data_IF_960585801180
#
_entry.id   IF_960585801180
#
_cell.length_a   1.000
_cell.length_b   1.000
_cell.length_c   1.000
_cell.angle_alpha   90.00
_cell.angle_beta   90.00
_cell.angle_gamma   90.00
#
_symmetry.space_group_name_H-M   'P 1'
#
loop_
_entity.id
_entity.type
_entity.pdbx_description
1 polymer ?
#
# COMPACT_ATOMS: atom_id res chain seq x y z
N UNK A 1 1.93 -0.81 -18.04
CA UNK A 1 2.88 -0.95 -19.06
C UNK A 1 3.75 -1.53 -18.71
N UNK A 2 4.91 -2.28 -19.16
CA UNK A 2 6.07 -3.08 -19.13
C UNK A 2 7.25 -2.06 -19.16
N UNK A 3 8.33 -1.45 -18.51
CA UNK A 3 8.99 -1.39 -18.25
C UNK A 3 9.96 -0.68 -19.54
N UNK A 4 10.75 -0.07 -20.31
CA UNK A 4 11.85 0.11 -21.06
C UNK A 4 12.67 -1.19 -21.15
N UNK A 5 13.40 -0.58 -19.48
CA UNK A 5 14.45 -1.13 -19.11
C UNK A 5 14.03 -2.81 -19.41
N UNK A 6 13.34 -3.83 -18.98
CA UNK A 6 12.87 -5.08 -18.92
C UNK A 6 13.03 -5.32 -20.70
N UNK A 7 12.37 -4.68 -21.57
CA UNK A 7 12.61 -4.86 -23.10
C UNK A 7 13.77 -4.84 -23.16
N UNK A 8 14.61 -3.94 -22.80
CA UNK A 8 15.92 -4.12 -23.29
C UNK A 8 16.73 -5.13 -23.19
N UNK A 9 16.67 -5.52 -21.83
CA UNK A 9 17.13 -6.37 -20.89
C UNK A 9 17.08 -7.46 -21.68
N UNK A 10 15.69 -8.04 -22.30
CA UNK A 10 15.18 -9.01 -22.89
C UNK A 10 15.92 -9.22 -24.45
N UNK A 11 16.09 -7.88 -25.36
CA UNK A 11 16.65 -7.73 -26.52
C UNK A 11 18.13 -7.86 -26.45
N UNK A 12 19.33 -7.26 -25.38
CA UNK A 12 19.96 -7.80 -24.97
C UNK A 12 20.82 -9.16 -24.91
N UNK A 13 19.50 -10.49 -23.78
CA UNK A 13 19.71 -11.39 -24.00
C UNK A 13 19.36 -11.98 -25.86
N UNK A 14 18.62 -11.67 -26.45
CA UNK A 14 18.61 -12.26 -27.65
C UNK A 14 20.01 -11.77 -28.83
N UNK A 15 20.75 -10.60 -28.36
CA UNK A 15 21.69 -10.49 -29.25
C UNK A 15 22.81 -11.18 -28.62
N UNK A 16 22.85 -10.97 -27.39
CA UNK A 16 24.12 -11.97 -26.63
C UNK A 16 24.31 -13.58 -27.38
N UNK A 17 23.28 -14.13 -27.52
CA UNK A 17 23.30 -15.68 -28.60
C UNK A 17 23.04 -15.47 -29.64
N UNK A 18 22.27 -14.70 -30.40
CA UNK A 18 22.09 -14.23 -32.16
C UNK A 18 23.12 -14.10 -32.54
N UNK A 19 23.64 -12.89 -31.98
CA UNK A 19 24.83 -11.89 -32.34
C UNK A 19 23.99 -10.82 -33.50
N UNK A 20 22.73 -10.65 -33.19
CA UNK A 20 21.91 -9.91 -34.58
C UNK A 20 21.44 -8.80 -33.46
N UNK A 21 21.60 -7.91 -34.01
CA UNK A 21 21.31 -6.16 -33.62
C UNK A 21 19.31 -6.48 -33.85
N UNK A 22 19.16 -5.44 -32.82
CA UNK A 22 17.36 -5.38 -32.69
C UNK A 22 17.23 -4.38 -31.94
N UNK A 23 16.16 -3.97 -32.37
CA UNK A 23 15.20 -2.44 -32.18
C UNK A 23 13.61 -2.66 -32.45
N UNK A 24 13.42 -2.21 -30.90
CA UNK A 24 12.27 -2.06 -30.97
C UNK A 24 11.10 -1.01 -30.92
N UNK A 25 10.55 -0.60 -31.81
CA UNK A 25 9.58 1.00 -31.58
C UNK A 25 7.47 0.82 -31.23
N UNK A 26 7.79 1.89 -30.23
CA UNK A 26 5.93 1.75 -30.53
C UNK A 26 5.20 1.49 -32.44
N UNK A 27 3.93 1.52 -32.20
CA UNK A 27 3.33 1.81 -33.51
C UNK A 27 3.45 2.99 -34.39
N UNK A 28 3.51 3.97 -33.54
CA UNK A 28 3.59 5.43 -33.63
C UNK A 28 5.32 5.74 -34.12
N UNK A 29 6.30 4.65 -33.82
CA UNK A 29 7.75 4.91 -34.64
C UNK A 29 8.39 5.54 -33.05
N UNK A 30 7.83 5.82 -32.09
CA UNK A 30 8.60 6.31 -30.79
C UNK A 30 9.67 4.35 -30.31
N UNK A 31 11.15 4.99 -30.29
CA UNK A 31 12.04 4.14 -30.12
C UNK A 31 11.71 3.57 -28.37
N UNK A 32 11.52 2.39 -28.32
CA UNK A 32 11.48 1.28 -26.85
C UNK A 32 12.43 1.37 -26.56
N UNK A 33 13.35 0.28 -27.26
CA UNK A 33 14.33 -0.18 -27.00
C UNK A 33 15.31 -1.02 -27.71
N UNK A 34 16.51 -0.41 -27.89
CA UNK A 34 17.52 -1.18 -29.47
C UNK A 34 19.27 -1.48 -28.67
N UNK A 35 19.45 -2.68 -29.04
CA UNK A 35 20.71 -3.20 -28.87
C UNK A 35 21.78 -2.61 -29.66
N UNK A 36 21.69 -1.54 -30.78
CA UNK A 36 22.21 -0.71 -31.56
C UNK A 36 22.50 0.88 -31.83
N UNK A 37 23.23 1.33 -32.42
CA UNK A 37 22.67 2.83 -32.40
C UNK A 37 21.63 2.99 -33.78
N UNK A 38 20.62 3.15 -33.38
CA UNK A 38 19.86 3.81 -35.04
C UNK A 38 20.19 4.73 -35.63
N UNK A 39 20.21 4.71 -36.90
CA UNK A 39 21.03 5.61 -37.78
C UNK A 39 19.46 6.06 -38.82
N UNK A 40 19.84 6.89 -38.85
CA UNK A 40 18.38 8.10 -39.78
C UNK A 40 17.13 7.66 -39.37
N UNK A 41 16.28 8.32 -40.34
CA UNK A 41 14.53 8.65 -39.87
C UNK A 41 13.77 7.36 -39.38
N UNK A 42 14.47 6.50 -38.86
CA UNK A 42 13.85 5.14 -38.87
C UNK A 42 12.20 5.46 -37.98
N UNK A 43 11.33 6.49 -37.82
CA UNK A 43 10.37 6.67 -37.39
C UNK A 43 9.76 6.63 -38.35
N UNK A 44 9.92 7.02 -39.76
CA UNK A 44 8.96 7.48 -40.95
C UNK A 44 9.17 6.09 -41.51
N UNK A 45 9.68 4.73 -41.22
CA UNK A 45 9.86 3.34 -41.82
C UNK A 45 8.60 2.92 -41.09
N UNK A 46 9.02 2.78 -39.77
CA UNK A 46 8.36 2.20 -39.00
C UNK A 46 6.92 2.22 -38.80
N UNK A 47 6.40 3.99 -39.28
CA UNK A 47 5.04 4.23 -39.24
C UNK A 47 4.33 3.63 -40.37
N UNK A 48 5.46 3.92 -41.24
CA UNK A 48 4.91 3.39 -42.79
C UNK A 48 4.44 2.06 -42.81
N UNK A 49 5.50 1.48 -42.25
CA UNK A 49 5.32 -0.36 -41.73
C UNK A 49 4.18 -0.68 -41.11
N UNK A 50 3.74 -0.20 -40.27
CA UNK A 50 3.35 -0.45 -39.33
C UNK A 50 1.70 -0.04 -39.89
N UNK A 51 1.32 0.83 -40.65
CA UNK A 51 0.41 0.96 -41.57
C UNK A 51 -0.27 -0.02 -42.53
N UNK A 52 0.92 -0.95 -43.19
CA UNK A 52 1.07 -1.74 -44.12
C UNK A 52 0.35 -2.90 -43.82
N UNK A 53 -0.02 -3.55 -45.17
CA UNK A 53 -0.83 -5.30 -44.77
C UNK A 53 0.22 -6.04 -44.25
N UNK A 54 2.12 -5.64 -44.83
CA UNK A 54 2.67 -6.57 -44.56
C UNK A 54 2.70 -6.80 -43.11
N UNK A 55 2.71 -8.57 -42.72
CA UNK A 55 3.26 -8.89 -41.30
C UNK A 55 4.57 -8.82 -40.81
N UNK A 56 5.38 -9.24 -42.10
CA UNK A 56 6.98 -8.93 -42.16
C UNK A 56 7.75 -8.23 -43.46
N UNK A 57 8.72 -7.21 -43.22
CA UNK A 57 9.13 -6.88 -44.66
C UNK A 57 10.44 -6.55 -44.84
N UNK A 58 11.08 -7.20 -45.73
CA UNK A 58 12.69 -6.32 -45.79
C UNK A 58 12.84 -5.01 -46.24
N UNK A 59 13.20 -4.11 -45.61
CA UNK A 59 13.69 -2.68 -46.28
C UNK A 59 15.11 -2.43 -45.70
N UNK A 60 16.01 -1.64 -46.62
CA UNK A 60 17.34 -1.00 -45.94
C UNK A 60 18.35 -1.46 -45.07
N UNK A 61 18.15 -3.00 -45.52
CA UNK A 61 19.21 -4.38 -44.76
C UNK A 61 18.74 -4.48 -43.44
N UNK A 62 17.13 -4.26 -42.86
CA UNK A 62 16.55 -4.70 -41.60
C UNK A 62 15.52 -5.15 -42.10
N UNK A 63 15.00 -6.27 -41.48
CA UNK A 63 13.69 -6.82 -41.52
C UNK A 63 12.46 -6.49 -40.28
N UNK A 64 11.45 -5.44 -40.87
CA UNK A 64 10.78 -5.12 -39.94
C UNK A 64 9.69 -6.69 -39.77
N UNK A 65 9.41 -6.52 -38.55
CA UNK A 65 7.84 -7.73 -37.93
C UNK A 65 7.02 -6.78 -37.26
N UNK A 66 5.91 -7.25 -36.93
CA UNK A 66 4.78 -6.78 -36.47
C UNK A 66 4.50 -7.60 -35.41
N UNK A 67 3.95 -6.77 -34.16
CA UNK A 67 4.28 -7.63 -32.76
C UNK A 67 2.86 -7.38 -32.64
N UNK A 68 1.84 -8.20 -32.76
CA UNK A 68 -0.16 -8.13 -32.20
C UNK A 68 0.37 -8.68 -30.77
N UNK A 69 -0.55 -7.73 -29.91
CA UNK A 69 -0.92 -8.73 -28.48
C UNK A 69 -2.66 -8.41 -28.49
N UNK A 70 -3.33 -9.55 -28.34
CA UNK A 70 -4.64 -9.26 -28.41
C UNK A 70 -5.68 -9.11 -29.31
N UNK A 71 -4.92 -8.83 -30.78
CA UNK A 71 -5.50 -8.45 -32.29
C UNK A 71 -5.04 -6.88 -32.25
N UNK A 72 -4.61 -6.18 -31.16
CA UNK A 72 -3.53 -4.69 -31.67
C UNK A 72 -2.24 -4.80 -32.00
N UNK A 73 -1.61 -4.13 -33.00
CA UNK A 73 -0.88 -3.98 -33.04
C UNK A 73 0.49 -2.77 -32.49
N UNK A 74 1.03 -3.82 -31.19
CA UNK A 74 1.28 -2.89 -30.12
C UNK A 74 3.48 -2.08 -30.54
N UNK A 75 4.15 -3.36 -31.13
CA UNK A 75 5.19 -2.80 -31.42
C UNK A 75 5.37 -3.73 -33.08
N UNK A 76 6.59 -2.82 -33.43
CA UNK A 76 7.67 -3.04 -34.24
C UNK A 76 8.54 -3.32 -34.22
N UNK A 77 9.05 -4.82 -34.31
CA UNK A 77 10.48 -5.48 -34.22
C UNK A 77 11.47 -5.18 -35.24
N UNK A 78 13.01 -4.61 -35.64
CA UNK A 78 13.42 -4.94 -36.43
C UNK A 78 14.51 -5.42 -35.79
N UNK A 79 15.09 -6.22 -37.08
CA UNK A 79 16.79 -7.22 -37.05
C UNK A 79 17.27 -6.59 -38.23
N UNK A 80 18.49 -6.13 -37.81
CA UNK A 80 19.62 -5.51 -38.71
C UNK A 80 20.73 -6.49 -38.90
N UNK A 81 20.57 -7.23 -39.88
CA UNK A 81 21.30 -8.49 -40.08
C UNK A 81 21.16 -8.85 -42.25
N UNK A 82 21.87 -9.42 -42.82
CA UNK A 82 21.86 -9.79 -44.15
C UNK A 82 21.62 -11.58 -44.20
N UNK A 83 21.60 -11.86 -43.14
CA UNK A 83 21.86 -13.40 -42.79
C UNK A 83 20.34 -13.99 -42.66
N UNK A 84 20.51 -15.07 -43.47
CA UNK A 84 19.10 -15.97 -43.50
C UNK A 84 18.80 -16.48 -42.23
N UNK A 85 19.67 -16.42 -41.01
CA UNK A 85 18.90 -16.70 -39.89
C UNK A 85 18.55 -15.28 -39.05
N UNK A 86 18.49 -13.86 -39.51
CA UNK A 86 18.44 -12.44 -39.07
C UNK A 86 16.69 -12.91 -39.06
N UNK A 87 15.56 -13.19 -40.00
CA UNK A 87 14.37 -13.68 -40.04
C UNK A 87 14.14 -14.60 -39.31
N UNK A 88 14.68 -15.40 -38.84
CA UNK A 88 13.93 -16.90 -37.80
C UNK A 88 14.67 -16.21 -36.58
N UNK A 89 15.40 -15.18 -36.42
CA UNK A 89 15.50 -15.11 -34.97
C UNK A 89 14.36 -13.81 -34.34
N UNK A 90 14.31 -12.73 -35.63
CA UNK A 90 13.34 -11.95 -35.80
C UNK A 90 12.01 -12.75 -35.18
N UNK A 91 11.74 -13.28 -35.90
CA UNK A 91 10.21 -14.49 -35.89
C UNK A 91 10.68 -14.81 -34.41
N UNK A 92 11.56 -15.73 -33.65
CA UNK A 92 11.33 -15.81 -32.47
C UNK A 92 11.59 -14.58 -31.26
N UNK A 93 12.49 -13.48 -31.92
CA UNK A 93 11.90 -12.41 -30.80
C UNK A 93 10.62 -12.00 -30.78
N UNK A 94 10.12 -11.58 -31.84
CA UNK A 94 8.67 -11.31 -31.84
C UNK A 94 8.04 -12.13 -30.78
N UNK A 95 7.83 -13.41 -30.97
CA UNK A 95 7.39 -14.10 -30.14
C UNK A 95 7.74 -13.96 -28.52
N UNK A 96 8.88 -13.82 -27.97
CA UNK A 96 9.07 -13.75 -26.52
C UNK A 96 8.75 -12.42 -26.42
N UNK A 97 8.95 -11.18 -27.18
CA UNK A 97 8.19 -10.04 -26.97
C UNK A 97 6.88 -9.96 -26.59
N UNK A 98 6.21 -10.73 -27.56
CA UNK A 98 4.40 -10.64 -26.98
C UNK A 98 4.41 -11.45 -25.77
N UNK A 99 4.80 -12.63 -25.95
CA UNK A 99 4.59 -13.80 -24.82
C UNK A 99 4.96 -12.63 -23.33
N UNK A 100 6.11 -11.75 -23.22
CA UNK A 100 6.58 -11.12 -21.97
C UNK A 100 5.05 -9.93 -22.17
N UNK A 101 4.90 -9.31 -23.11
CA UNK A 101 3.80 -8.34 -23.19
C UNK A 101 2.78 -8.64 -22.61
N UNK A 102 2.07 -9.33 -23.56
CA UNK A 102 1.25 -10.49 -22.98
C UNK A 102 0.63 -10.38 -21.14
N UNK A 103 1.89 -11.39 -20.55
CA UNK A 103 2.06 -11.57 -19.22
C UNK A 103 1.90 -10.29 -18.11
N UNK A 104 2.82 -9.11 -19.17
CA UNK A 104 2.46 -8.07 -18.37
C UNK A 104 1.26 -7.10 -18.16
N UNK A 105 0.41 -7.26 -19.41
CA UNK A 105 -0.82 -7.05 -19.84
C UNK A 105 -2.00 -7.85 -18.67
N UNK A 106 -2.05 -9.06 -18.78
CA UNK A 106 -2.75 -9.82 -17.82
C UNK A 106 -2.37 -9.67 -16.28
N UNK A 107 -1.47 -9.65 -15.71
CA UNK A 107 -1.29 -9.16 -14.61
C UNK A 107 -1.47 -7.76 -13.98
N UNK A 108 -1.42 -6.59 -14.90
CA UNK A 108 -2.08 -5.29 -14.86
C UNK A 108 -3.50 -5.35 -14.90
N UNK A 109 -4.29 -6.00 -15.92
CA UNK A 109 -5.62 -6.27 -15.79
C UNK A 109 -6.22 -6.77 -14.58
N UNK A 110 -5.17 -7.94 -13.91
CA UNK A 110 -5.88 -8.32 -12.52
C UNK A 110 -5.54 -7.22 -11.27
N UNK A 111 -4.34 -6.64 -11.52
CA UNK A 111 -4.03 -5.82 -10.24
C UNK A 111 -5.35 -4.33 -10.45
N UNK A 112 -5.54 -4.07 -11.33
CA UNK A 112 -6.90 -3.31 -12.08
C UNK A 112 -8.33 -3.71 -11.27
N UNK A 113 -8.75 -5.11 -11.88
CA UNK A 113 -9.69 -5.44 -11.03
C UNK A 113 -9.38 -5.82 -10.47
N UNK A 114 -8.65 -6.12 -9.03
CA UNK A 114 -8.35 -5.84 -7.76
C UNK A 114 -8.42 -4.33 -6.98
N UNK A 115 -8.23 -3.43 -7.79
CA UNK A 115 -8.35 -1.97 -7.25
C UNK A 115 -9.82 -1.76 -7.67
N UNK A 116 -10.71 -2.49 -8.51
CA UNK A 116 -11.83 -1.93 -8.61
C UNK A 116 -13.15 -2.81 -7.64
N UNK A 117 -12.76 -4.21 -6.82
CA UNK A 117 -13.26 -4.60 -6.01
C UNK A 117 -12.56 -3.80 -4.72
N UNK A 118 -11.67 -3.60 -4.66
CA UNK A 118 -11.61 -2.82 -3.22
C UNK A 118 -12.17 -1.35 -3.45
N UNK A 119 -12.59 -0.57 -4.12
CA UNK A 119 -13.02 0.75 -4.56
C UNK A 119 -14.94 0.24 -4.29
N UNK A 120 -15.19 -1.02 -4.24
CA UNK A 120 -16.59 -1.39 -4.28
C UNK A 120 -17.76 -1.13 -5.81
N UNK A 121 -16.86 -0.83 -6.92
CA UNK A 121 -16.94 -0.35 -7.89
C UNK A 121 -17.80 -1.51 -8.91
N UNK A 122 -18.07 -2.31 -8.30
CA UNK A 122 -18.05 -3.85 -9.09
C UNK A 122 -19.46 -4.36 -8.34
N UNK A 123 -20.71 -4.89 -8.75
CA UNK A 123 -21.57 -5.60 -9.07
C UNK A 123 -20.85 -7.49 -8.89
N UNK A 124 -21.75 -8.16 -7.78
CA UNK A 124 -20.98 -8.97 -7.09
C UNK A 124 -21.46 -10.25 -8.34
N UNK A 125 -21.88 -10.19 -9.12
CA UNK A 125 -22.10 -11.39 -10.28
C UNK A 125 -20.70 -10.93 -11.37
N UNK A 126 -20.37 -9.73 -11.41
CA UNK A 126 -19.45 -9.07 -12.99
C UNK A 126 -18.33 -9.49 -11.90
N UNK A 127 -18.17 -9.31 -11.03
CA UNK A 127 -16.97 -9.89 -9.96
C UNK A 127 -16.36 -10.80 -10.03
N UNK A 128 -17.39 -12.13 -9.80
CA UNK A 128 -17.05 -13.67 -10.22
C UNK A 128 -16.94 -13.99 -11.56
N UNK A 129 -17.51 -13.41 -12.79
CA UNK A 129 -17.35 -13.94 -13.98
C UNK A 129 -15.74 -13.26 -14.24
N UNK A 130 -15.59 -11.94 -13.87
CA UNK A 130 -14.64 -11.16 -14.25
C UNK A 130 -12.91 -12.27 -13.35
N UNK A 131 -13.52 -12.65 -12.15
CA UNK A 131 -12.21 -13.29 -11.60
C UNK A 131 -12.23 -14.51 -12.21
N UNK A 132 -13.13 -15.21 -13.14
CA UNK A 132 -12.90 -16.63 -13.53
C UNK A 132 -12.16 -16.44 -15.01
N UNK A 133 -12.19 -15.27 -15.18
CA UNK A 133 -11.71 -15.24 -16.81
C UNK A 133 -9.76 -14.33 -16.39
N UNK A 134 -10.28 -13.83 -15.24
CA UNK A 134 -8.63 -14.09 -15.03
C UNK A 134 -7.75 -14.47 -14.28
N UNK A 135 -8.18 -15.74 -14.33
CA UNK A 135 -7.48 -17.23 -13.22
C UNK A 135 -7.46 -16.84 -11.60
N UNK A 136 -8.23 -15.82 -10.73
CA UNK A 136 -8.25 -15.86 -9.68
C UNK A 136 -8.99 -16.36 -9.19
N UNK A 137 -8.59 -16.92 -8.23
CA UNK A 137 -8.67 -18.18 -7.44
C UNK A 137 -9.89 -17.17 -5.81
N UNK A 138 -10.86 -18.05 -5.60
CA UNK A 138 -11.18 -17.46 -4.30
C UNK A 138 -10.60 -18.32 -3.13
N UNK A 139 -10.02 -17.53 -2.26
CA UNK A 139 -8.72 -17.38 -1.75
C UNK A 139 -9.05 -16.59 0.13
N UNK A 140 -8.60 -16.98 1.39
CA UNK A 140 -8.21 -15.92 2.47
C UNK A 140 -7.45 -15.08 2.16
N UNK A 141 -7.54 -13.81 2.35
CA UNK A 141 -7.02 -13.02 1.93
C UNK A 141 -7.31 -11.62 2.93
N UNK A 142 -5.96 -10.72 3.21
CA UNK A 142 -5.69 -9.54 3.81
C UNK A 142 -5.36 -8.10 3.32
N UNK A 143 -6.04 -7.42 3.08
CA UNK A 143 -5.53 -6.09 2.80
C UNK A 143 -4.76 -5.27 4.18
N UNK A 144 -3.55 -5.13 3.47
CA UNK A 144 -2.58 -3.97 4.11
C UNK A 144 -2.22 -2.68 3.41
N UNK A 145 -2.17 -1.69 3.92
CA UNK A 145 -2.72 -0.49 3.40
C UNK A 145 -1.22 0.33 4.09
N UNK A 146 -0.32 0.71 3.10
CA UNK A 146 0.55 1.25 3.16
C UNK A 146 0.62 2.65 3.00
N UNK A 147 0.84 3.66 4.07
CA UNK A 147 1.17 5.12 3.33
C UNK A 147 1.91 5.51 4.05
N UNK A 148 2.48 6.24 2.99
CA UNK A 148 3.91 7.19 2.75
C UNK A 148 4.01 7.95 3.70
N UNK A 149 5.18 8.63 4.19
CA UNK A 149 5.02 10.22 5.06
C UNK A 149 5.72 10.73 4.28
N UNK A 150 4.98 11.35 2.92
CA UNK A 150 4.80 12.24 1.63
C UNK A 150 4.69 12.13 0.72
N UNK A 151 5.60 12.34 -0.14
CA UNK A 151 5.10 12.55 -1.64
C UNK A 151 5.22 11.00 -2.19
N UNK A 152 4.68 10.63 -2.93
CA UNK A 152 4.34 9.44 -4.03
C UNK A 152 6.13 9.31 -4.54
N UNK A 153 6.93 8.45 -3.71
CA UNK A 153 8.47 7.77 -4.33
C UNK A 153 7.63 6.58 -5.28
N UNK A 154 8.46 6.48 -6.21
CA UNK A 154 8.59 5.75 -7.48
C UNK A 154 8.96 4.45 -7.13
N UNK A 155 9.92 4.94 -6.51
CA UNK A 155 11.08 3.66 -5.60
C UNK A 155 10.39 2.17 -4.33
N UNK A 156 9.44 3.32 -3.45
CA UNK A 156 8.86 2.80 -2.99
C UNK A 156 7.73 1.55 -3.14
N UNK A 157 6.84 1.94 -4.24
CA UNK A 157 6.29 1.42 -4.90
C UNK A 157 6.61 0.69 -6.24
N UNK A 158 7.80 0.19 -6.83
CA UNK A 158 8.77 -0.87 -7.39
C UNK A 158 9.05 -1.65 -6.26
N UNK A 159 10.08 -1.16 -4.86
CA UNK A 159 10.26 -1.79 -3.88
C UNK A 159 8.82 -3.20 -3.69
N UNK A 160 7.83 -2.84 -3.44
CA UNK A 160 6.50 -3.15 -2.74
C UNK A 160 5.92 -3.78 -4.13
N UNK A 161 6.05 -4.10 -5.32
CA UNK A 161 5.80 -4.68 -6.75
C UNK A 161 7.39 -5.32 -6.45
N UNK A 162 8.16 -5.86 -6.27
CA UNK A 162 9.46 -6.23 -5.84
C UNK A 162 9.42 -7.37 -5.06
N UNK A 163 8.46 -7.09 -3.63
CA UNK A 163 8.66 -8.06 -2.88
C UNK A 163 7.15 -9.36 -2.85
N UNK A 164 6.37 -8.37 -3.91
CA UNK A 164 4.80 -9.42 -3.70
C UNK A 164 4.86 -10.01 -5.10
N UNK A 165 4.88 -9.03 -6.17
CA UNK A 165 4.32 -8.96 -7.42
C UNK A 165 4.63 -10.28 -7.75
N UNK A 166 6.01 -11.16 -7.48
CA UNK A 166 6.42 -12.32 -8.26
C UNK A 166 5.49 -13.28 -7.64
N UNK A 167 5.07 -13.38 -6.93
CA UNK A 167 4.07 -14.18 -5.90
C UNK A 167 2.48 -14.38 -7.02
N UNK A 168 2.23 -15.08 -7.76
CA UNK A 168 1.08 -15.43 -8.45
C UNK A 168 -0.22 -15.53 -7.68
N UNK A 169 -0.38 -15.10 -6.63
CA UNK A 169 -1.61 -14.91 -5.58
C UNK A 169 -1.60 -13.72 -4.97
N UNK A 170 -0.62 -12.52 -4.96
CA UNK A 170 -0.49 -11.59 -4.07
C UNK A 170 -0.74 -10.33 -4.89
N UNK A 171 -1.48 -9.33 -4.78
CA UNK A 171 -1.78 -8.39 -5.76
C UNK A 171 -1.22 -6.99 -5.09
N UNK A 172 -0.42 -5.75 -5.57
CA UNK A 172 -0.19 -4.60 -5.78
C UNK A 172 -1.10 -3.67 -6.61
N UNK A 173 -1.23 -2.62 -5.49
CA UNK A 173 -2.64 -1.51 -6.68
C UNK A 173 -1.96 -0.27 -5.70
N UNK A 174 -2.55 1.00 -6.59
CA UNK A 174 -2.29 2.42 -5.61
C UNK A 174 -3.65 2.86 -6.21
N UNK A 175 -4.39 3.30 -4.57
CA UNK A 175 -5.53 4.05 -4.95
C UNK A 175 -5.60 5.37 -4.58
N UNK A 176 -4.52 6.01 -4.22
CA UNK A 176 -4.00 7.50 -4.04
C UNK A 176 -2.88 8.04 -4.32
N UNK A 177 -2.29 9.01 -4.17
CA UNK A 177 -1.22 9.45 -4.67
C UNK A 177 -0.33 9.02 -3.12
N UNK A 178 -0.56 8.70 -2.10
CA UNK A 178 0.27 8.41 -0.39
C UNK A 178 -0.04 6.80 -0.55
N UNK A 179 -0.97 6.13 -0.67
CA UNK A 179 -1.30 4.42 -0.28
C UNK A 179 -0.85 3.96 -1.38
N UNK A 180 0.12 2.90 -0.70
CA UNK A 180 0.16 1.15 -1.52
C UNK A 180 -0.69 0.44 -0.63
N UNK A 181 -1.87 -0.38 -1.89
CA UNK A 181 -2.33 -1.37 -0.94
C UNK A 181 -2.02 -2.73 -1.64
N UNK A 182 -1.89 -3.63 -0.58
CA UNK A 182 -1.17 -5.06 -0.95
C UNK A 182 -2.53 -5.54 -0.39
N UNK A 183 -2.63 -6.67 -1.53
CA UNK A 183 -3.71 -7.85 -0.75
C UNK A 183 -3.13 -8.93 -1.25
N UNK A 184 -3.00 -9.69 0.10
CA UNK A 184 -2.03 -10.59 0.46
C UNK A 184 -2.86 -12.12 0.65
N UNK A 185 -2.38 -13.21 -0.45
CA UNK A 185 -3.20 -14.02 -0.04
C UNK A 185 -2.35 -14.94 1.53
N UNK A 186 -3.40 -15.52 2.13
CA UNK A 186 -3.32 -15.84 3.50
C UNK A 186 -3.26 -17.11 3.72
N UNK A 187 -3.32 -18.36 3.03
CA UNK A 187 -3.89 -19.67 2.81
C UNK A 187 -2.29 -20.51 3.52
N UNK A 188 -1.52 -19.78 3.27
CA UNK A 188 -0.33 -20.70 4.07
C UNK A 188 0.36 -19.89 4.81
N UNK A 189 -0.47 -18.76 5.55
CA UNK A 189 0.13 -18.09 6.89
C UNK A 189 -0.86 -18.81 7.76
N UNK A 190 0.22 -19.32 9.09
CA UNK A 190 -0.29 -19.27 10.37
C UNK A 190 -1.23 -18.52 11.06
N UNK A 191 -0.57 -18.27 12.13
CA UNK A 191 -1.50 -17.21 13.28
C UNK A 191 -1.64 -16.07 12.96
N UNK A 192 -1.89 -14.97 13.19
CA UNK A 192 -1.80 -13.43 13.32
C UNK A 192 -0.32 -12.89 13.52
N UNK A 193 0.52 -13.73 14.29
CA UNK A 193 1.99 -13.31 14.72
C UNK A 193 2.40 -13.02 13.07
N UNK A 194 2.04 -13.49 12.28
CA UNK A 194 2.63 -13.80 10.77
C UNK A 194 2.13 -12.92 10.22
N UNK A 195 1.14 -12.29 10.74
CA UNK A 195 0.96 -10.51 9.59
C UNK A 195 1.17 -9.61 10.19
N UNK A 196 1.38 -9.37 11.56
CA UNK A 196 2.33 -8.95 12.67
C UNK A 196 3.73 -8.70 11.99
N UNK A 197 4.30 -9.77 11.68
CA UNK A 197 5.61 -9.90 11.24
C UNK A 197 5.58 -9.29 9.67
N UNK A 198 4.74 -9.93 8.64
CA UNK A 198 4.83 -9.07 7.87
C UNK A 198 4.74 -7.85 7.38
N UNK A 199 3.84 -7.11 8.32
CA UNK A 199 3.66 -5.51 8.52
C UNK A 199 4.60 -4.79 8.54
N UNK A 200 6.03 -5.75 9.54
CA UNK A 200 6.42 -5.25 10.18
C UNK A 200 7.71 -5.29 8.97
N UNK A 201 7.97 -6.34 8.97
CA UNK A 201 9.13 -6.92 7.48
C UNK A 201 8.42 -5.32 6.24
N UNK A 202 7.65 -4.86 5.96
CA UNK A 202 7.17 -4.15 5.16
C UNK A 202 7.94 -2.79 5.40
N UNK A 203 7.48 -2.32 6.40
CA UNK A 203 7.81 -1.11 7.28
C UNK A 203 9.57 -1.08 7.39
N UNK A 204 10.23 -2.20 7.59
CA UNK A 204 11.79 -2.39 7.82
C UNK A 204 11.92 -2.11 6.43
N UNK A 205 11.89 -2.77 5.33
CA UNK A 205 12.17 -2.43 3.75
C UNK A 205 12.28 -1.31 3.32
N UNK A 206 11.26 -0.86 3.80
CA UNK A 206 11.07 1.02 3.01
C UNK A 206 11.61 1.90 3.84
N UNK A 207 11.96 1.72 5.62
CA UNK A 207 13.06 2.30 5.81
C UNK A 207 14.67 2.19 5.24
N UNK A 208 14.77 1.04 5.14
CA UNK A 208 16.17 0.42 4.74
C UNK A 208 16.54 0.34 2.99
N UNK A 209 15.56 0.22 2.53
CA UNK A 209 15.77 0.76 0.87
C UNK A 209 15.41 1.78 0.14
N UNK A 210 14.02 1.86 0.47
CA UNK A 210 13.39 2.79 -0.11
C UNK A 210 13.73 4.51 0.83
N UNK A 211 14.12 4.57 1.98
CA UNK A 211 14.15 5.52 2.89
C UNK A 211 13.24 6.20 3.05
N UNK A 212 12.25 5.74 3.28
CA UNK A 212 10.96 6.39 3.41
C UNK A 212 10.45 6.10 4.72
N UNK A 213 9.79 7.08 5.53
CA UNK A 213 8.98 6.70 7.00
C UNK A 213 7.81 6.02 6.34
N UNK A 214 7.01 4.70 6.64
CA UNK A 214 5.28 4.61 6.25
C UNK A 214 5.11 4.02 7.59
N UNK A 215 3.88 4.01 7.28
CA UNK A 215 2.64 3.44 8.34
C UNK A 215 1.85 2.39 8.04
N UNK A 216 1.66 1.19 8.18
CA UNK A 216 1.13 -0.16 7.35
C UNK A 216 -0.09 -0.50 8.70
N UNK A 217 -1.08 -0.07 7.79
CA UNK A 217 -2.55 -0.54 8.47
C UNK A 217 -2.76 -1.85 8.05
N UNK A 218 -3.56 -2.77 8.41
CA UNK A 218 -4.21 -4.14 7.72
C UNK A 218 -5.58 -4.08 8.39
N UNK A 219 -6.48 -5.01 7.59
CA UNK A 219 -7.62 -5.18 8.02
C UNK A 219 -7.70 -7.08 7.99
N UNK A 220 -9.23 -7.37 8.63
CA UNK A 220 -8.86 -9.07 8.85
C UNK A 220 -9.28 -10.00 7.71
N UNK A 221 -8.70 -11.14 7.76
CA UNK A 221 -8.44 -11.89 6.60
C UNK A 221 -10.35 -12.58 6.35
N UNK A 222 -10.17 -11.96 5.18
CA UNK A 222 -12.04 -12.71 3.96
C UNK A 222 -11.32 -13.48 3.39
N UNK A 223 -12.13 -14.20 3.27
CA UNK A 223 -12.52 -15.35 2.17
C UNK A 223 -13.20 -15.04 1.02
N UNK A 224 -14.15 -13.75 0.96
CA UNK A 224 -14.49 -13.82 -0.48
C UNK A 224 -14.29 -12.28 -0.83
N UNK A 225 -14.17 -12.50 -2.17
CA UNK A 225 -13.47 -10.99 -3.27
C UNK A 225 -14.30 -9.79 -2.66
N UNK A 226 -15.77 -10.29 -2.62
CA UNK A 226 -16.96 -8.88 -2.23
C UNK A 226 -16.09 -8.70 -0.34
N UNK A 227 -15.36 -9.30 0.23
CA UNK A 227 -14.89 -8.55 1.10
C UNK A 227 -13.68 -8.14 1.53
N UNK A 228 -13.13 -8.04 0.44
CA UNK A 228 -11.24 -7.64 -0.08
C UNK A 228 -11.97 -5.98 0.45
N UNK A 229 -13.10 -5.19 -0.24
CA UNK A 229 -13.40 -3.92 0.08
C UNK A 229 -13.38 -3.73 1.67
N UNK A 230 -14.15 -4.52 2.14
CA UNK A 230 -13.99 -4.48 3.44
C UNK A 230 -13.14 -4.56 4.08
N UNK A 231 -12.05 -5.37 4.48
CA UNK A 231 -10.79 -5.32 5.10
C UNK A 231 -9.93 -4.24 4.35
N UNK A 232 -10.36 -4.14 3.11
CA UNK A 232 -9.40 -2.43 3.42
C UNK A 232 -9.96 -1.18 4.07
N UNK A 233 -11.33 -1.17 3.76
CA UNK A 233 -12.07 -0.28 4.74
C UNK A 233 -11.23 -0.20 6.45
N UNK A 234 -11.13 -1.52 6.56
CA UNK A 234 -10.37 -1.82 8.32
C UNK A 234 -9.46 -1.65 8.37
N UNK A 235 -8.15 -1.62 6.97
CA UNK A 235 -7.03 -1.03 6.85
C UNK A 235 -6.64 -0.13 7.25
N UNK A 236 -7.52 0.76 6.36
CA UNK A 236 -7.86 2.69 6.61
C UNK A 236 -7.95 3.04 7.95
N UNK A 237 -9.05 2.20 8.63
CA UNK A 237 -9.33 2.86 9.78
C UNK A 237 -8.04 2.35 10.86
N UNK A 238 -7.63 1.57 10.74
CA UNK A 238 -6.31 0.86 11.16
C UNK A 238 -5.52 2.01 11.42
N UNK A 239 -5.10 2.44 10.41
CA UNK A 239 -4.37 3.86 9.79
C UNK A 239 -4.49 5.32 10.84
N UNK A 240 -6.28 5.34 10.39
CA UNK A 240 -6.16 6.68 11.30
C UNK A 240 -6.57 6.89 12.85
N UNK A 241 -7.25 5.69 12.80
CA UNK A 241 -7.31 5.07 14.45
C UNK A 241 -6.12 5.22 14.89
N UNK A 242 -4.68 4.59 14.09
CA UNK A 242 -3.66 4.47 15.07
C UNK A 242 -3.03 5.63 14.69
N UNK A 243 -3.02 6.91 13.94
CA UNK A 243 -2.32 8.41 14.00
C UNK A 243 -2.79 8.98 15.49
N UNK A 244 -4.42 8.56 15.71
CA UNK A 244 -4.37 9.24 16.93
C UNK A 244 -4.28 8.80 18.68
N UNK A 245 -3.99 7.17 18.43
CA UNK A 245 -4.19 6.58 19.61
C UNK A 245 -2.81 5.74 19.97
N UNK A 246 -2.07 5.46 18.93
CA UNK A 246 -1.43 4.57 18.81
C UNK A 246 -0.18 5.45 17.86
N UNK A 247 0.57 6.40 18.46
CA UNK A 247 1.75 7.60 17.49
C UNK A 247 3.14 7.10 17.16
N UNK A 248 3.15 5.67 18.22
CA UNK A 248 4.46 5.74 18.41
C UNK A 248 4.75 4.29 17.28
N UNK A 249 3.96 3.46 17.30
CA UNK A 249 3.62 2.12 16.38
C UNK A 249 3.64 2.52 14.83
N UNK A 250 4.26 1.91 14.08
CA UNK A 250 4.64 2.45 12.66
C UNK A 250 3.23 1.04 12.12
N UNK A 251 3.18 0.06 12.69
CA UNK A 251 1.88 -1.06 12.54
C UNK A 251 0.60 -1.38 13.21
N UNK A 252 -0.24 -1.13 12.72
CA UNK A 252 -1.45 -1.47 13.45
C UNK A 252 -2.40 -2.04 12.62
N UNK A 253 -2.99 -3.16 13.39
CA UNK A 253 -4.18 -4.33 12.92
C UNK A 253 -5.51 -3.53 13.34
N UNK A 254 -6.43 -3.87 12.34
CA UNK A 254 -7.60 -3.07 12.74
C UNK A 254 -8.04 -3.94 14.18
N UNK A 255 -7.88 -5.44 14.40
CA UNK A 255 -8.39 -5.93 15.35
C UNK A 255 -7.95 -5.73 16.63
N UNK A 256 -6.76 -4.38 16.26
CA UNK A 256 -6.22 -4.03 17.93
C UNK A 256 -6.80 -2.92 17.91
N UNK A 257 -7.61 -2.21 17.34
CA UNK A 257 -8.05 -0.89 17.76
C UNK A 257 -8.73 -0.86 18.78
N UNK A 258 -9.35 -1.87 19.37
CA UNK A 258 -10.13 -1.83 20.82
C UNK A 258 -11.24 -0.71 20.86
N UNK A 259 -11.54 0.19 21.49
CA UNK A 259 -12.39 1.06 22.25
C UNK A 259 -12.18 2.42 21.02
N UNK A 260 -11.04 2.75 20.71
CA UNK A 260 -10.67 3.91 19.52
C UNK A 260 -11.28 3.82 18.58
N UNK A 261 -11.77 2.44 17.99
CA UNK A 261 -12.68 2.34 16.89
C UNK A 261 -13.80 3.14 17.13
N UNK A 262 -14.40 3.19 17.79
CA UNK A 262 -15.34 3.40 18.63
C UNK A 262 -15.62 4.81 18.88
N UNK A 263 -14.80 5.41 19.31
CA UNK A 263 -14.41 7.19 20.08
C UNK A 263 -14.40 7.56 18.27
N UNK A 264 -13.27 7.06 17.33
CA UNK A 264 -13.23 7.92 15.98
C UNK A 264 -14.52 7.65 14.90
N UNK A 265 -15.63 6.65 15.61
CA UNK A 265 -16.98 6.95 14.94
C UNK A 265 -17.70 7.85 15.34
N UNK A 266 -17.84 8.47 16.84
CA UNK A 266 -18.96 9.41 17.32
C UNK A 266 -18.60 11.25 17.11
N UNK A 267 -20.14 11.44 16.56
CA UNK A 267 -20.16 12.89 15.90
C UNK A 267 -19.38 13.24 17.21
N UNK A 268 -18.93 14.75 16.53
CA UNK A 268 -17.73 15.41 17.80
C UNK A 268 -18.95 16.47 18.69
N UNK A 269 -20.10 16.46 18.06
CA UNK A 269 -21.56 17.13 18.93
C UNK A 269 -21.43 15.76 20.33
N UNK A 270 -21.30 14.74 20.39
CA UNK A 270 -21.35 13.78 21.35
C UNK A 270 -19.78 13.73 22.04
N UNK A 271 -18.63 14.16 21.18
CA UNK A 271 -17.72 14.12 21.96
C UNK A 271 -17.97 15.31 22.48
N UNK A 272 -17.94 16.69 22.72
CA UNK A 272 -17.98 17.73 22.94
C UNK A 272 -18.86 17.58 24.26
N UNK A 273 -20.48 16.88 24.14
CA UNK A 273 -21.33 16.56 25.38
C UNK A 273 -20.51 15.98 26.44
N UNK A 274 -20.03 14.90 26.33
CA UNK A 274 -19.49 13.67 27.13
C UNK A 274 -18.11 14.79 27.83
N UNK A 275 -17.40 15.62 27.26
CA UNK A 275 -16.71 16.10 28.18
C UNK A 275 -16.88 17.54 28.65
N UNK A 276 -18.30 17.98 28.45
CA UNK A 276 -18.13 19.01 28.96
C UNK A 276 -19.36 18.18 30.27
N UNK A 277 -19.82 16.81 30.39
CA UNK A 277 -20.06 16.60 31.43
C UNK A 277 -18.89 16.03 32.47
N UNK A 278 -18.19 15.26 32.01
CA UNK A 278 -16.74 14.95 32.33
C UNK A 278 -16.18 15.73 33.39
N UNK A 279 -15.96 17.18 32.82
CA UNK A 279 -14.98 18.31 33.06
C UNK A 279 -15.70 19.31 33.55
N UNK A 280 -16.41 19.70 32.54
CA UNK A 280 -17.38 21.45 32.59
C UNK A 280 -17.15 22.21 31.67
N UNK A 281 -16.89 23.46 31.79
CA UNK A 281 -16.98 24.15 30.83
C UNK A 281 -15.25 24.56 30.20
N UNK A 282 -14.64 23.96 31.32
CA UNK A 282 -13.04 24.28 31.39
C UNK A 282 -12.47 22.93 31.24
N UNK A 283 -12.06 22.11 30.31
CA UNK A 283 -10.44 21.62 30.22
C UNK A 283 -9.99 21.90 31.33
N UNK A 284 -9.48 21.51 32.79
CA UNK A 284 -8.21 22.04 33.00
C UNK A 284 -6.60 21.88 32.49
N UNK A 285 -6.00 22.88 32.13
CA UNK A 285 -4.89 22.62 31.46
C UNK A 285 -3.85 22.52 32.98
N UNK A 286 -4.30 21.63 33.31
CA UNK A 286 -3.20 20.97 34.82
C UNK A 286 -2.31 19.84 34.37
N UNK A 287 -2.53 18.70 32.63
CA UNK A 287 -1.59 18.28 32.17
C UNK A 287 -0.52 18.36 31.39
N UNK A 288 0.08 18.89 32.46
CA UNK A 288 1.43 19.53 32.93
C UNK A 288 2.58 18.03 32.71
N UNK A 289 3.48 17.90 31.79
CA UNK A 289 4.17 16.58 31.58
C UNK A 289 4.23 15.97 32.65
N UNK A 290 4.56 16.25 33.89
CA UNK A 290 4.39 15.62 35.23
C UNK A 290 3.56 14.74 35.33
N UNK A 291 2.31 15.19 35.65
CA UNK A 291 1.06 14.70 35.90
C UNK A 291 0.91 13.53 34.64
N UNK A 292 0.84 13.79 33.40
CA UNK A 292 0.93 12.89 32.24
C UNK A 292 1.43 11.75 32.39
N UNK A 293 2.65 11.92 32.81
CA UNK A 293 3.46 11.08 32.87
C UNK A 293 3.24 9.92 34.02
N UNK A 294 2.84 10.63 35.30
CA UNK A 294 2.16 10.33 36.16
C UNK A 294 0.97 9.27 36.26
N UNK A 295 -0.24 9.82 35.43
CA UNK A 295 -1.23 9.43 35.25
C UNK A 295 -0.89 7.76 34.19
N UNK A 296 -0.40 8.25 32.82
CA UNK A 296 -0.01 7.10 31.94
C UNK A 296 0.41 5.84 33.04
N UNK A 297 2.13 5.83 33.35
CA UNK A 297 2.80 5.24 34.70
C UNK A 297 1.89 4.57 35.72
N UNK A 298 0.64 4.92 35.86
CA UNK A 298 -0.26 4.69 36.81
C UNK A 298 -1.14 3.84 35.83
N UNK A 299 -1.84 4.25 34.27
CA UNK A 299 -2.18 2.88 34.04
C UNK A 299 -1.31 2.00 33.45
N UNK A 300 -0.41 1.58 33.17
CA UNK A 300 0.66 1.03 32.69
C UNK A 300 0.43 -0.11 33.38
N UNK A 301 0.78 0.02 34.75
CA UNK A 301 0.83 -0.22 35.97
C UNK A 301 -0.54 -1.03 36.96
N UNK A 302 -2.01 -1.09 35.52
CA UNK A 302 -3.16 -1.49 36.19
C UNK A 302 -3.77 -0.51 37.37
N UNK A 303 -3.32 0.47 37.31
CA UNK A 303 -3.72 1.39 39.27
C UNK A 303 -2.80 0.87 39.97
N UNK A 304 -1.74 -0.24 40.01
CA UNK A 304 -1.12 -0.24 40.99
C UNK A 304 -0.41 1.19 41.58
N UNK A 305 -0.52 1.41 42.35
CA UNK A 305 0.15 2.50 43.55
C UNK A 305 2.03 2.10 43.68
N UNK A 306 1.89 1.03 43.96
CA UNK A 306 3.73 0.62 44.42
C UNK A 306 4.25 0.39 43.36
N UNK A 307 3.99 -0.26 42.20
CA UNK A 307 4.70 -0.63 41.31
C UNK A 307 4.87 0.72 40.08
N UNK A 308 3.82 1.64 40.35
CA UNK A 308 3.71 2.82 39.79
C UNK A 308 5.08 3.81 40.31
N UNK A 309 5.05 3.75 41.56
CA UNK A 309 5.92 4.56 41.92
C UNK A 309 7.36 4.17 42.25
N UNK A 310 7.39 2.79 42.19
CA UNK A 310 8.28 2.21 41.76
C UNK A 310 8.85 2.79 40.26
N UNK A 311 8.20 2.49 39.68
CA UNK A 311 8.50 3.20 38.18
C UNK A 311 9.02 4.44 38.06
N UNK A 312 8.42 5.60 38.78
CA UNK A 312 8.16 6.72 38.60
C UNK A 312 9.35 7.55 39.82
N UNK A 313 10.51 6.27 40.12
CA UNK A 313 11.19 6.81 41.17
C UNK A 313 10.95 7.41 42.48
N UNK A 314 9.45 7.80 42.71
CA UNK A 314 9.04 8.54 43.77
C UNK A 314 8.66 7.34 44.90
N UNK A 315 8.53 8.18 46.08
CA UNK A 315 8.07 7.42 47.16
C UNK A 315 6.20 7.15 47.06
N UNK A 316 5.79 6.01 47.68
CA UNK A 316 4.13 5.74 47.80
C UNK A 316 3.37 6.62 48.14
N UNK A 317 3.97 7.67 49.10
CA UNK A 317 2.61 8.95 49.49
C UNK A 317 3.18 9.56 49.07
N UNK A 318 4.33 9.98 48.15
CA UNK A 318 4.40 11.22 47.09
C UNK A 318 3.43 10.76 46.12
N UNK A 319 3.32 9.69 45.40
CA UNK A 319 2.23 9.30 44.34
C UNK A 319 1.32 9.20 45.01
N UNK A 320 0.80 9.08 45.93
CA UNK A 320 -0.89 9.27 46.78
C UNK A 320 -1.01 11.19 46.43
N UNK A 321 -0.47 11.55 46.81
CA UNK A 321 -0.66 12.77 47.22
C UNK A 321 -0.55 13.54 45.34
N UNK A 322 0.06 12.96 44.98
CA UNK A 322 0.06 13.53 43.34
C UNK A 322 -1.18 13.49 42.78
N UNK A 323 -1.93 11.74 42.93
CA UNK A 323 -3.08 11.52 42.83
C UNK A 323 -4.34 12.06 43.77
N UNK A 324 -4.00 12.29 44.84
CA UNK A 324 -5.17 13.52 45.52
C UNK A 324 -5.30 14.78 44.85
N UNK A 325 -4.07 15.23 44.53
CA UNK A 325 -3.95 16.77 43.97
C UNK A 325 -4.77 16.83 42.31
N UNK A 326 -4.68 15.49 41.66
CA UNK A 326 -5.11 15.17 40.66
C UNK A 326 -6.52 15.09 40.53
N UNK A 327 -7.65 14.11 42.02
CA UNK A 327 -8.50 14.26 42.28
C UNK A 327 -9.49 15.70 42.56
N UNK A 328 -8.74 16.23 43.39
CA UNK A 328 -9.05 18.13 43.38
C UNK A 328 -9.86 18.72 42.39
N UNK A 329 -8.83 18.50 41.18
CA UNK A 329 -8.59 19.12 40.00
C UNK A 329 -9.40 18.86 38.93
N UNK A 330 -10.00 17.51 38.73
CA UNK A 330 -10.49 16.87 37.80
C UNK A 330 -11.59 16.31 38.23
N UNK A 331 -11.97 16.24 39.26
CA UNK A 331 -13.37 15.68 40.44
C UNK A 331 -13.29 14.24 40.19
N UNK A 332 -12.48 13.40 39.63
CA UNK A 332 -12.60 11.92 38.97
C UNK A 332 -11.22 11.05 39.98
N UNK A 333 -11.93 10.48 40.92
CA UNK A 333 -10.25 9.96 41.71
C UNK A 333 -9.95 8.16 40.92
N UNK A 334 -9.40 8.80 39.69
CA UNK A 334 -8.58 7.67 39.04
C UNK A 334 -7.87 6.84 39.65
N UNK A 335 -7.79 6.58 41.35
CA UNK A 335 -7.66 5.18 41.75
C UNK A 335 -8.87 3.66 41.85
N UNK A 336 -10.16 4.35 41.58
CA UNK A 336 -11.12 3.73 41.31
C UNK A 336 -10.97 3.30 40.61
N UNK A 337 -11.70 2.25 39.59
CA UNK A 337 -11.22 1.67 38.23
C UNK A 337 -12.95 2.41 37.40
N UNK A 338 -13.88 2.82 37.78
CA UNK A 338 -15.12 3.46 37.44
C UNK A 338 -14.71 4.98 36.83
N UNK A 339 -13.87 5.58 37.57
CA UNK A 339 -13.62 7.04 37.44
C UNK A 339 -12.17 6.99 36.25
N UNK A 340 -11.39 5.93 36.59
CA UNK A 340 -10.10 5.50 35.97
C UNK A 340 -10.48 5.49 34.02
N UNK A 341 -11.86 4.39 34.25
CA UNK A 341 -12.31 3.93 32.94
C UNK A 341 -12.67 5.71 32.12
N UNK A 342 -13.56 6.33 33.10
CA UNK A 342 -14.11 7.66 32.69
C UNK A 342 -13.16 8.55 32.10
N UNK A 343 -11.98 8.63 32.88
CA UNK A 343 -11.27 9.26 32.82
C UNK A 343 -10.32 8.88 31.33
N UNK A 344 -10.04 7.54 31.22
CA UNK A 344 -9.32 7.17 30.47
C UNK A 344 -9.70 7.43 29.21
N UNK A 345 -11.15 7.19 29.34
CA UNK A 345 -12.21 7.42 27.49
C UNK A 345 -12.09 8.74 27.55
N UNK A 346 -12.51 9.94 28.39
CA UNK A 346 -12.69 11.55 28.04
C UNK A 346 -10.95 11.74 27.56
N UNK A 347 -9.74 11.37 28.20
CA UNK A 347 -8.76 11.68 27.40
C UNK A 347 -8.59 11.15 25.50
N UNK A 348 -8.81 9.62 25.45
CA UNK A 348 -8.90 9.45 24.14
C UNK A 348 -10.09 10.32 23.58
N UNK A 349 -10.86 10.69 23.69
CA UNK A 349 -11.85 11.69 23.12
C UNK A 349 -11.19 12.97 22.81
N UNK A 350 -10.60 13.64 23.93
CA UNK A 350 -9.57 14.83 23.46
C UNK A 350 -8.91 14.92 22.52
N UNK A 351 -8.41 13.34 22.33
CA UNK A 351 -7.40 13.24 21.55
C UNK A 351 -7.52 13.46 20.48
N UNK A 352 -9.01 12.35 19.74
CA UNK A 352 -10.05 12.25 18.77
C UNK A 352 -9.92 14.03 18.39
N UNK A 353 -11.04 14.50 19.55
CA UNK A 353 -11.12 15.86 19.03
C UNK A 353 -10.05 17.23 18.67
N UNK A 354 -9.38 16.60 19.05
CA UNK A 354 -7.55 17.52 19.01
C UNK A 354 -7.03 17.44 17.47
N UNK A 355 -7.18 15.90 16.52
CA UNK A 355 -7.08 15.47 15.59
C UNK A 355 -7.61 15.84 14.16
N UNK A 356 -8.87 16.13 14.65
CA UNK A 356 -10.11 16.40 13.90
C UNK A 356 -9.59 18.04 13.47
N UNK A 357 -9.69 18.54 14.55
CA UNK A 357 -9.63 20.18 14.46
C UNK A 357 -8.14 20.32 13.63
N UNK A 358 -7.27 20.14 14.07
CA UNK A 358 -6.13 20.16 13.30
C UNK A 358 -6.10 19.24 11.66
N UNK A 359 -6.67 18.86 10.97
CA UNK A 359 -6.95 17.91 10.29
C UNK A 359 -7.53 19.21 9.67
N UNK A 360 -9.24 19.67 10.12
CA UNK A 360 -9.68 20.92 9.33
C UNK A 360 -9.24 22.29 9.25
N UNK A 361 -7.95 22.43 9.93
CA UNK A 361 -6.91 23.62 9.75
C UNK A 361 -6.10 23.70 8.66
N UNK A 362 -5.59 22.03 8.61
CA UNK A 362 -4.50 21.95 7.27
C UNK A 362 -5.14 22.23 6.00
N UNK A 363 -6.38 22.15 5.94
CA UNK A 363 -7.61 22.09 4.99
C UNK A 363 -7.84 23.52 4.44
N UNK A 364 -8.06 24.42 4.93
CA UNK A 364 -7.98 25.94 5.19
C UNK A 364 -6.97 26.59 4.88
#
# INVERSE_FOLDING_TARGET
MISNHKIQAALDEIKEISKIDLALYTDKGKQVAATFETEGDMEYAVNSFAGSMAESQMLSGCHFFKVYVDGELEYVLLTKSSAEDAYMVGRLAVCQIRTLVSAYMEQFDRNNFMQNILLGNMLVVDMYNKAQKLHIEQAERVVFVIELEGKKDATAIELVKNLFAAKTRDFVTEVDEQSIVLIKDTREMGEDEDLVSLASMIVDNMHAEAMVRVRVGYGNRVNNLQDIAKSYQEAKMALEVGKIFYAEKETIAYRYLGIGRLIYQLPMSLCEMFIHEVFGDEIPDVFNEETTTTIQKFFENNLNISETARQLYVHRNTLVYRLERLEKVIGLDIRKFDDAMTFKIAMMVISHMQYVKNSENALN
#
